data_IF_103971038561
#
_entry.id   IF_103971038561
#
_cell.length_a   1.000
_cell.length_b   1.000
_cell.length_c   1.000
_cell.angle_alpha   90.00
_cell.angle_beta   90.00
_cell.angle_gamma   90.00
#
_symmetry.space_group_name_H-M   'P 1'
#
loop_
_entity.id
_entity.type
_entity.pdbx_description
1 polymer ?
#
# COMPACT_ATOMS: atom_id res chain seq x y z
N UNK A 1 1.52 -2.22 -19.76
CA UNK A 1 1.06 -2.45 -18.33
C UNK A 1 -0.05 -2.86 -18.91
N UNK A 2 -0.62 -4.18 -18.17
CA UNK A 2 -1.97 -5.29 -18.54
C UNK A 2 -3.15 -4.32 -18.25
N UNK A 3 -4.30 -4.96 -19.03
CA UNK A 3 -5.58 -4.12 -18.91
C UNK A 3 -5.98 -4.55 -17.29
N UNK A 4 -5.85 -5.50 -16.88
CA UNK A 4 -5.50 -5.51 -14.68
C UNK A 4 -5.19 -4.10 -14.41
N UNK A 5 -4.24 -4.06 -14.57
CA UNK A 5 -3.47 -2.95 -13.99
C UNK A 5 -3.77 -1.25 -13.88
N UNK A 6 -4.10 -1.17 -15.61
CA UNK A 6 -4.48 -0.02 -16.03
C UNK A 6 -5.70 0.33 -15.30
N UNK A 7 -7.13 -1.08 -15.08
CA UNK A 7 -8.39 -0.75 -14.87
C UNK A 7 -8.38 -0.02 -13.14
N UNK A 8 -7.70 -0.77 -12.67
CA UNK A 8 -7.27 -0.92 -11.06
C UNK A 8 -6.21 0.44 -10.84
N UNK A 9 -5.67 1.13 -11.27
CA UNK A 9 -4.70 2.31 -11.42
C UNK A 9 -6.33 3.29 -12.03
N UNK A 10 -6.64 3.50 -12.77
CA UNK A 10 -8.02 4.28 -12.87
C UNK A 10 -9.33 4.36 -12.13
N UNK A 11 -9.56 3.19 -11.34
CA UNK A 11 -10.22 3.53 -10.59
C UNK A 11 -10.08 3.99 -9.23
N UNK A 12 -8.73 3.72 -8.52
CA UNK A 12 -8.29 4.26 -7.64
C UNK A 12 -8.17 6.36 -7.56
N UNK A 13 -7.78 6.07 -8.81
CA UNK A 13 -7.27 7.43 -9.31
C UNK A 13 -8.46 8.66 -9.18
N UNK A 14 -9.85 7.96 -9.42
CA UNK A 14 -11.05 8.54 -8.98
C UNK A 14 -11.31 9.71 -7.88
N UNK A 15 -11.10 10.64 -7.99
CA UNK A 15 -11.58 11.50 -6.48
C UNK A 15 -12.74 11.64 -6.18
N UNK A 16 -12.95 11.80 -4.65
CA UNK A 16 -14.24 12.06 -4.20
C UNK A 16 -14.34 13.41 -3.86
N UNK A 17 -15.78 13.56 -4.64
CA UNK A 17 -16.33 15.23 -5.39
C UNK A 17 -16.79 15.80 -4.05
N UNK A 18 -17.15 15.18 -2.94
CA UNK A 18 -18.19 15.60 -2.06
C UNK A 18 -19.37 15.38 -2.04
N UNK A 19 -20.22 14.79 -2.92
CA UNK A 19 -21.38 14.38 -2.94
C UNK A 19 -21.60 13.06 -2.07
N UNK A 20 -22.39 12.83 -1.54
CA UNK A 20 -22.16 11.56 -0.32
C UNK A 20 -22.60 10.55 -1.03
N UNK A 21 -23.89 10.32 -1.98
CA UNK A 21 -24.12 9.35 -3.05
C UNK A 21 -23.47 8.93 -3.45
N UNK A 22 -22.77 9.46 -4.43
CA UNK A 22 -21.42 9.32 -5.64
C UNK A 22 -20.04 9.09 -4.98
N UNK A 23 -19.89 9.59 -4.16
CA UNK A 23 -18.45 9.21 -2.90
C UNK A 23 -18.75 7.61 -2.13
N UNK A 24 -20.14 7.15 -2.23
CA UNK A 24 -20.31 5.79 -2.02
C UNK A 24 -20.00 4.73 -2.96
N UNK A 25 -20.11 5.09 -3.77
CA UNK A 25 -20.23 4.66 -5.58
C UNK A 25 -19.07 4.15 -5.31
N UNK A 26 -18.29 5.47 -5.50
CA UNK A 26 -16.71 5.43 -5.97
C UNK A 26 -16.10 4.58 -4.70
N UNK A 27 -16.56 4.60 -3.55
CA UNK A 27 -15.56 3.85 -2.43
C UNK A 27 -15.65 2.47 -3.02
N UNK A 28 -16.70 2.43 -3.11
CA UNK A 28 -17.34 0.89 -3.15
C UNK A 28 -16.41 0.51 -4.80
N UNK A 29 -16.49 1.01 -5.77
CA UNK A 29 -15.82 0.61 -6.79
C UNK A 29 -13.93 0.26 -6.54
N UNK A 30 -13.28 1.40 -5.80
CA UNK A 30 -12.14 1.67 -5.72
C UNK A 30 -11.95 0.25 -4.56
N UNK A 31 -12.57 0.01 -2.97
CA UNK A 31 -12.28 -1.50 -2.52
C UNK A 31 -13.03 -3.43 -3.30
N UNK A 32 -13.67 -3.06 -4.49
CA UNK A 32 -13.85 -4.10 -5.17
C UNK A 32 -12.21 -4.45 -5.84
N UNK A 33 -11.61 -2.76 -6.66
CA UNK A 33 -10.24 -3.22 -7.27
C UNK A 33 -8.79 -3.21 -6.19
N UNK A 34 -9.21 -3.07 -4.85
CA UNK A 34 -8.05 -3.41 -3.72
C UNK A 34 -8.55 -4.79 -3.42
N UNK A 35 -9.70 -5.67 -3.25
CA UNK A 35 -9.88 -7.27 -3.36
C UNK A 35 -9.57 -7.92 -4.11
N UNK A 36 -9.54 -6.77 -5.41
CA UNK A 36 -8.94 -7.55 -6.63
C UNK A 36 -7.35 -7.72 -6.86
N UNK A 37 -6.67 -7.04 -6.03
CA UNK A 37 -5.53 -6.99 -5.94
C UNK A 37 -4.76 -7.91 -4.85
N UNK A 38 -5.60 -7.84 -4.19
CA UNK A 38 -5.53 -8.75 -2.77
C UNK A 38 -5.54 -10.66 -3.36
N UNK A 39 -6.69 -10.38 -3.92
CA UNK A 39 -7.04 -11.75 -4.35
C UNK A 39 -5.47 -12.50 -5.44
N UNK A 40 -4.98 -11.29 -6.52
CA UNK A 40 -4.17 -11.03 -7.57
C UNK A 40 -2.93 -11.55 -6.49
N UNK A 41 -2.49 -11.63 -5.30
CA UNK A 41 -1.40 -11.61 -4.77
C UNK A 41 -0.95 -12.18 -3.23
N UNK A 42 -1.81 -12.20 -2.62
CA UNK A 42 -2.08 -12.41 -1.26
C UNK A 42 -1.32 -14.24 -0.93
N UNK A 43 -0.69 -14.63 -0.43
CA UNK A 43 0.02 -16.12 -0.53
C UNK A 43 0.87 -16.03 -1.81
N UNK A 44 0.32 -15.60 -2.58
CA UNK A 44 1.90 -15.73 -4.11
C UNK A 44 3.07 -15.24 -3.94
N UNK A 45 4.24 -15.60 -4.08
CA UNK A 45 5.32 -14.97 -4.27
C UNK A 45 5.54 -15.10 -5.26
N UNK A 46 4.81 -13.60 -6.38
CA UNK A 46 4.21 -13.15 -7.29
C UNK A 46 5.59 -12.07 -7.30
N UNK A 47 6.72 -11.56 -7.43
CA UNK A 47 7.73 -10.61 -7.40
C UNK A 47 7.61 -9.80 -8.97
N UNK A 48 7.73 -10.60 -9.88
CA UNK A 48 7.28 -9.70 -10.96
C UNK A 48 6.06 -9.44 -11.53
N UNK A 49 4.83 -9.92 -10.78
CA UNK A 49 3.74 -9.09 -10.72
C UNK A 49 3.44 -8.08 -9.87
N UNK A 50 4.25 -8.16 -8.78
CA UNK A 50 4.38 -6.93 -7.78
C UNK A 50 5.03 -5.61 -8.56
N UNK A 51 5.86 -6.15 -8.81
CA UNK A 51 6.93 -4.45 -9.52
C UNK A 51 6.10 -4.08 -10.91
N UNK A 52 5.27 -5.09 -11.56
CA UNK A 52 4.64 -4.60 -12.80
C UNK A 52 3.59 -3.46 -12.23
N UNK A 53 2.91 -4.16 -11.05
CA UNK A 53 1.55 -3.30 -10.41
C UNK A 53 2.10 -2.15 -9.82
N UNK A 54 3.54 -2.01 -9.10
CA UNK A 54 4.19 -0.95 -8.60
C UNK A 54 4.54 0.54 -9.42
N UNK A 55 5.42 -0.30 -11.13
CA UNK A 55 5.52 0.22 -12.19
C UNK A 55 4.29 0.97 -12.74
N UNK A 56 2.64 0.29 -12.51
CA UNK A 56 2.32 0.85 -13.05
C UNK A 56 1.45 1.78 -12.40
N UNK A 57 1.65 2.44 -11.06
CA UNK A 57 1.23 3.19 -10.43
C UNK A 57 0.28 3.01 -9.29
N UNK A 58 0.11 1.84 -9.18
CA UNK A 58 -1.03 1.15 -8.45
C UNK A 58 -0.84 1.40 -6.89
N UNK A 59 0.39 1.30 -6.36
CA UNK A 59 1.00 1.71 -4.93
C UNK A 59 1.07 3.48 -5.18
N UNK A 60 1.09 4.13 -5.78
CA UNK A 60 1.65 6.06 -5.61
C UNK A 60 -0.03 6.11 -5.93
N UNK A 61 -1.24 5.78 -6.27
CA UNK A 61 -2.21 5.80 -6.00
C UNK A 61 -3.11 5.15 -4.84
N UNK A 62 -2.36 4.35 -4.26
CA UNK A 62 -2.90 3.91 -2.97
C UNK A 62 -2.62 5.19 -2.03
N UNK A 63 -1.22 5.61 -2.32
CA UNK A 63 -0.54 6.46 -1.35
C UNK A 63 -1.58 7.98 -1.31
N UNK A 64 -1.92 8.13 -2.54
CA UNK A 64 -2.47 9.84 -2.44
C UNK A 64 -4.22 9.38 -1.77
N UNK A 65 -4.20 7.83 -1.98
CA UNK A 65 -5.64 7.39 -1.52
C UNK A 65 -5.50 8.10 0.46
N UNK A 66 -4.23 7.36 0.86
CA UNK A 66 -3.84 7.42 2.03
C UNK A 66 -3.54 8.66 2.33
N UNK A 67 -3.39 9.56 1.86
CA UNK A 67 -2.44 11.11 1.71
C UNK A 67 -4.01 12.30 2.02
N UNK A 68 -4.88 12.14 1.17
CA UNK A 68 -5.62 12.94 0.84
C UNK A 68 -7.27 12.52 1.48
N UNK A 69 -7.15 11.45 2.32
CA UNK A 69 -8.86 11.28 2.97
C UNK A 69 -8.36 11.36 3.86
N UNK A 70 -9.85 11.93 4.51
CA UNK A 70 -10.16 11.68 6.30
C UNK A 70 -9.81 10.64 6.83
N UNK A 71 -9.28 10.18 8.01
CA UNK A 71 -9.20 8.78 8.45
C UNK A 71 -10.05 7.57 8.16
N UNK A 72 -11.39 8.53 8.74
CA UNK A 72 -12.75 7.55 8.80
C UNK A 72 -13.47 7.74 7.55
N UNK A 73 -12.64 7.88 6.20
CA UNK A 73 -12.67 7.17 4.77
C UNK A 73 -12.01 6.18 4.16
N UNK A 74 -11.06 6.11 5.23
CA UNK A 74 -10.04 4.90 4.66
C UNK A 74 -10.24 3.27 5.53
N UNK A 75 -10.83 2.47 4.48
CA UNK A 75 -11.33 1.56 5.09
C UNK A 75 -10.35 -0.42 4.63
N UNK A 76 -10.41 -0.96 5.54
CA UNK A 76 -9.45 -2.00 5.61
C UNK A 76 -9.30 -2.43 4.09
N UNK A 77 -9.76 -2.52 2.98
CA UNK A 77 -9.53 -3.00 1.74
C UNK A 77 -7.97 -2.16 1.09
N UNK A 78 -8.02 -0.61 1.31
CA UNK A 78 -6.90 -0.11 1.20
C UNK A 78 -5.74 -0.19 2.05
N UNK A 79 -5.56 -0.46 2.65
CA UNK A 79 -4.44 -0.89 4.07
C UNK A 79 -4.19 -2.74 3.95
N UNK A 80 -5.50 -3.67 3.48
CA UNK A 80 -4.44 -4.45 3.10
C UNK A 80 -4.46 -4.74 1.47
N UNK A 81 -4.93 -4.25 0.32
CA UNK A 81 -3.99 -3.81 -0.47
C UNK A 81 -2.48 -3.26 -0.64
N UNK A 82 -2.41 -1.89 0.08
CA UNK A 82 -1.16 -2.00 0.32
C UNK A 82 -0.19 -2.95 0.81
N UNK A 83 -0.64 -3.69 2.13
CA UNK A 83 -0.08 -4.77 2.41
C UNK A 83 0.44 -5.87 1.98
N UNK A 84 -0.32 -6.03 1.09
CA UNK A 84 0.00 -7.47 -0.12
C UNK A 84 1.35 -7.51 -0.68
N UNK A 85 1.73 -5.79 -0.69
CA UNK A 85 2.90 -5.76 -1.70
C UNK A 85 4.22 -5.40 -0.94
N UNK A 86 3.97 -6.12 0.23
CA UNK A 86 5.13 -6.66 1.62
C UNK A 86 5.38 -7.89 1.95
N UNK A 87 3.75 -9.03 1.56
CA UNK A 87 4.15 -9.98 2.06
C UNK A 87 3.87 -10.98 0.90
N UNK A 88 4.03 -12.23 0.55
CA UNK A 88 5.44 -12.35 1.17
C UNK A 88 6.85 -11.72 0.80
N UNK A 89 7.89 -11.75 2.26
CA UNK A 89 8.92 -10.77 1.89
C UNK A 89 9.52 -11.03 0.25
N UNK A 90 10.12 -9.61 0.13
CA UNK A 90 10.93 -9.75 -1.15
C UNK A 90 11.63 -8.38 -0.94
N UNK A 91 12.98 -9.04 -0.91
CA UNK A 91 13.99 -7.67 -0.76
C UNK A 91 13.76 -6.69 -2.31
N UNK A 92 13.49 -6.75 -3.29
CA UNK A 92 13.43 -5.85 -4.40
C UNK A 92 12.16 -4.70 -4.21
N UNK A 93 11.02 -5.75 -3.87
CA UNK A 93 9.80 -5.42 -3.59
C UNK A 93 9.98 -4.35 -2.60
N UNK A 94 10.52 -4.81 -1.10
CA UNK A 94 10.50 -3.78 -0.29
C UNK A 94 11.64 -2.53 -0.33
N UNK A 95 12.63 -2.43 -1.19
CA UNK A 95 13.60 -1.77 -1.43
C UNK A 95 12.72 -0.74 -2.54
N UNK A 96 11.96 -0.86 -3.72
CA UNK A 96 11.42 -0.33 -4.11
C UNK A 96 9.98 0.23 -3.34
N UNK A 97 9.12 -0.39 -2.48
CA UNK A 97 8.42 0.63 -1.44
C UNK A 97 9.13 1.63 -0.82
N UNK A 98 10.28 1.74 -0.08
CA UNK A 98 11.47 2.28 0.48
C UNK A 98 11.34 3.62 -0.15
N UNK A 99 11.90 3.47 -1.60
CA UNK A 99 12.15 4.25 -2.96
C UNK A 99 11.03 5.32 -2.92
N UNK A 100 9.60 4.74 -2.69
CA UNK A 100 8.24 4.95 -3.11
C UNK A 100 7.74 5.77 -1.93
N UNK A 101 8.28 5.96 -0.95
CA UNK A 101 8.23 6.64 0.78
C UNK A 101 7.16 5.98 1.18
N UNK A 102 6.79 4.43 1.14
CA UNK A 102 5.69 3.52 1.43
C UNK A 102 5.40 4.04 2.64
N UNK A 103 6.31 4.04 3.55
CA UNK A 103 6.56 4.23 5.79
C UNK A 103 6.29 5.17 5.74
N UNK A 104 5.94 6.58 5.21
CA UNK A 104 5.22 8.33 5.28
C UNK A 104 3.78 7.96 5.18
N UNK A 105 3.17 6.87 3.91
CA UNK A 105 1.56 6.84 4.37
C UNK A 105 1.24 5.87 5.29
N UNK A 106 1.98 4.46 5.46
CA UNK A 106 1.69 3.54 6.52
C UNK A 106 1.56 4.06 7.59
N UNK A 107 2.82 4.82 8.58
CA UNK A 107 2.72 5.98 9.75
C UNK A 107 1.42 6.39 9.94
N UNK A 108 0.60 7.24 8.84
CA UNK A 108 -0.42 7.82 9.27
C UNK A 108 -1.68 6.83 9.56
N UNK A 109 -1.31 5.94 9.21
CA UNK A 109 -2.44 5.02 9.48
C UNK A 109 -2.50 3.91 10.82
N UNK A 110 -1.18 4.23 11.60
CA UNK A 110 -1.14 4.24 12.90
C UNK A 110 -2.18 4.64 13.94
N UNK A 111 -2.90 6.12 13.52
CA UNK A 111 -3.73 6.63 14.14
C UNK A 111 -5.43 6.30 14.07
N UNK A 112 -5.51 4.99 13.27
CA UNK A 112 -7.04 4.68 12.91
C UNK A 112 -7.59 4.09 13.91
N UNK A 113 -8.61 4.41 13.89
CA UNK A 113 -9.51 3.20 14.99
C UNK A 113 -9.88 2.01 14.80
N UNK A 114 -9.78 1.51 13.64
CA UNK A 114 -10.03 0.47 13.31
C UNK A 114 -8.70 -0.58 13.27
N UNK A 115 -8.68 -1.84 14.28
CA UNK A 115 -7.66 -2.57 14.49
C UNK A 115 -6.96 -2.99 13.18
N UNK A 116 -7.71 -3.79 12.38
CA UNK A 116 -7.45 -4.42 10.91
C UNK A 116 -6.53 -3.06 10.37
N UNK A 117 -7.11 -2.21 10.07
CA UNK A 117 -5.86 -0.76 9.42
C UNK A 117 -5.07 -0.90 10.18
N UNK A 118 -4.68 -0.50 11.57
CA UNK A 118 -3.47 -0.51 11.99
C UNK A 118 -2.26 -1.99 11.80
N UNK A 119 -3.21 -3.19 12.37
CA UNK A 119 -2.44 -4.15 12.20
C UNK A 119 -1.73 -4.39 10.54
N UNK A 120 -2.11 -4.06 9.57
CA UNK A 120 -1.91 -4.18 8.37
C UNK A 120 -0.46 -3.11 7.93
N UNK A 121 -0.93 -1.76 8.44
CA UNK A 121 -0.01 -1.04 8.49
C UNK A 121 1.38 -1.32 9.25
N UNK A 122 1.12 -1.34 10.27
CA UNK A 122 2.36 -2.18 11.43
C UNK A 122 3.15 -3.26 10.32
N UNK A 123 2.30 -4.24 10.10
CA UNK A 123 2.88 -5.39 9.51
C UNK A 123 3.64 -5.41 8.08
N UNK A 124 2.70 -3.62 7.48
CA UNK A 124 3.74 -3.46 6.03
C UNK A 124 5.07 -3.11 6.51
N UNK A 125 5.07 -1.86 7.87
CA UNK A 125 6.10 -1.19 8.03
C UNK A 125 6.98 -2.24 8.17
N UNK A 126 6.88 -2.99 9.48
CA UNK A 126 8.13 -4.01 10.01
C UNK A 126 8.53 -4.58 8.67
N UNK A 127 7.60 -5.53 7.55
CA UNK A 127 8.46 -5.96 6.44
C UNK A 127 9.08 -4.97 5.63
N UNK A 128 8.88 -3.62 5.49
CA UNK A 128 9.93 -2.77 4.74
C UNK A 128 11.18 -2.44 5.16
N UNK A 129 11.06 -2.21 6.77
CA UNK A 129 11.99 -1.63 7.57
C UNK A 129 12.75 -3.35 7.80
N UNK A 130 12.46 -4.73 7.43
CA UNK A 130 12.98 -5.51 7.94
C UNK A 130 14.27 -5.88 6.69
N UNK A 131 14.00 -5.48 5.61
CA UNK A 131 15.16 -4.97 4.47
C UNK A 131 16.59 -4.22 4.91
N UNK A 132 16.30 -3.12 5.54
CA UNK A 132 17.52 -2.46 6.18
C UNK A 132 17.88 -3.85 7.23
N UNK A 133 17.71 -4.66 8.08
CA UNK A 133 18.04 -5.17 8.73
C UNK A 133 18.89 -6.47 8.09
N UNK A 134 18.68 -6.91 7.20
CA UNK A 134 19.11 -8.11 6.22
C UNK A 134 20.29 -7.55 5.51
N UNK A 135 19.98 -6.25 4.84
CA UNK A 135 20.94 -5.90 3.86
C UNK A 135 22.53 -5.24 4.33
N UNK A 136 22.52 -4.79 5.96
CA UNK A 136 22.85 -3.73 6.41
C UNK A 136 24.39 -4.40 7.46
N UNK A 137 25.11 -3.40 8.02
CA UNK A 137 25.69 -3.93 9.19
C UNK A 137 25.41 -3.88 10.61
N UNK A 138 25.40 -4.15 11.08
CA UNK A 138 24.44 -3.97 12.71
C UNK A 138 24.86 -3.21 13.51
N UNK A 139 26.72 -2.69 13.26
CA UNK A 139 27.10 -1.59 14.16
C UNK A 139 26.78 0.03 13.40
N UNK A 140 26.30 -0.46 12.33
CA UNK A 140 25.83 1.05 11.81
C UNK A 140 24.21 1.66 11.94
N UNK A 141 24.09 2.50 11.67
CA UNK A 141 22.52 2.97 12.12
C UNK A 141 21.41 2.24 10.81
N UNK A 142 20.43 1.90 11.49
CA UNK A 142 19.81 1.44 10.08
C UNK A 142 19.63 2.55 8.95
N UNK A 143 19.48 1.85 8.08
CA UNK A 143 19.69 2.50 6.66
C UNK A 143 18.64 3.50 6.55
N UNK A 144 17.02 3.05 6.63
CA UNK A 144 15.88 3.47 6.71
C UNK A 144 16.04 4.90 8.09
N UNK A 145 16.93 5.14 8.83
CA UNK A 145 16.64 5.68 10.09
C UNK A 145 15.99 7.32 9.39
N UNK A 146 17.13 8.25 8.90
CA UNK A 146 16.81 9.12 8.76
C UNK A 146 15.66 9.24 7.70
N UNK A 147 14.75 8.71 7.57
CA UNK A 147 13.35 8.54 6.85
C UNK A 147 12.37 8.23 7.47
N UNK A 148 12.64 8.11 8.76
CA UNK A 148 11.29 7.96 9.89
C UNK A 148 11.24 9.20 10.58
#
# INVERSE_FOLDING_TARGET
MDQFHIEVYNSLKIPLTGDQIHNNEIIKQQKEQCNKIQHQFTQKSDDLGRNNAINAGIVDALHEILSTRNLDDITAPYSLALFVFTHPYSISISQLLFEKKSLTYLLRLIDHLDPIIVNSALAAIDNILYCGVISTNHALPHPYYEEL
#
